data_IF_564293988906
#
_entry.id   IF_564293988906
#
_cell.length_a   1.000
_cell.length_b   1.000
_cell.length_c   1.000
_cell.angle_alpha   90.00
_cell.angle_beta   90.00
_cell.angle_gamma   90.00
#
_symmetry.space_group_name_H-M   'P 1'
#
loop_
_entity.id
_entity.type
_entity.pdbx_description
1 polymer ?
#
# COMPACT_ATOMS: atom_id res chain seq x y z
N UNK A 1 -5.04 -0.41 9.23
CA UNK A 1 -4.20 -0.15 8.03
C UNK A 1 -3.00 0.72 8.39
N UNK A 2 -1.86 0.40 7.79
CA UNK A 2 -0.63 1.15 8.03
C UNK A 2 -0.14 1.79 6.74
N UNK A 3 0.19 3.06 6.82
CA UNK A 3 0.68 3.81 5.67
C UNK A 3 2.17 3.55 5.46
N UNK A 4 2.51 2.82 4.40
CA UNK A 4 3.90 2.53 4.10
C UNK A 4 4.34 3.21 2.81
N UNK A 5 3.39 3.45 1.92
CA UNK A 5 3.73 4.10 0.66
C UNK A 5 2.51 4.62 -0.07
N UNK A 6 2.59 4.68 -1.38
CA UNK A 6 1.51 5.18 -2.20
C UNK A 6 1.31 4.29 -3.42
N UNK A 7 0.05 4.00 -3.73
CA UNK A 7 -0.28 3.17 -4.88
C UNK A 7 -0.64 4.04 -6.08
N UNK A 8 0.11 5.12 -6.26
CA UNK A 8 -0.10 6.05 -7.36
C UNK A 8 1.23 6.38 -8.01
N UNK A 9 1.30 6.23 -9.33
CA UNK A 9 2.52 6.52 -10.08
C UNK A 9 2.95 7.97 -9.90
N UNK A 10 4.25 8.18 -9.82
CA UNK A 10 4.77 9.52 -9.64
C UNK A 10 5.09 9.81 -8.19
N UNK A 11 4.34 9.20 -7.28
CA UNK A 11 4.56 9.40 -5.85
C UNK A 11 5.93 8.88 -5.43
N UNK A 12 6.51 9.51 -4.41
CA UNK A 12 7.83 9.12 -3.92
C UNK A 12 7.81 7.67 -3.41
N UNK A 13 6.86 7.38 -2.53
CA UNK A 13 6.72 6.04 -1.96
C UNK A 13 5.85 5.16 -2.86
N UNK A 14 5.99 5.33 -4.17
CA UNK A 14 5.20 4.56 -5.13
C UNK A 14 5.49 3.07 -5.06
N UNK A 15 4.42 2.29 -5.06
CA UNK A 15 4.50 0.85 -5.04
C UNK A 15 3.19 0.28 -5.60
N UNK A 16 3.31 -0.54 -6.63
CA UNK A 16 2.15 -1.11 -7.29
C UNK A 16 1.60 -2.30 -6.52
N UNK A 17 2.45 -3.28 -6.27
CA UNK A 17 2.04 -4.48 -5.56
C UNK A 17 2.05 -4.26 -4.05
N UNK A 18 1.22 -3.30 -3.63
CA UNK A 18 1.10 -2.94 -2.21
C UNK A 18 0.77 -4.16 -1.35
N UNK A 19 -0.16 -4.98 -1.82
CA UNK A 19 -0.56 -6.19 -1.11
C UNK A 19 0.64 -7.08 -0.82
N UNK A 20 1.45 -7.35 -1.84
CA UNK A 20 2.63 -8.19 -1.68
C UNK A 20 3.66 -7.53 -0.77
N UNK A 21 3.87 -6.23 -0.96
CA UNK A 21 4.83 -5.48 -0.15
C UNK A 21 4.48 -5.60 1.33
N UNK A 22 3.23 -5.33 1.64
CA UNK A 22 2.75 -5.41 3.02
C UNK A 22 2.84 -6.85 3.53
N UNK A 23 2.44 -7.80 2.70
CA UNK A 23 2.48 -9.21 3.05
C UNK A 23 3.92 -9.64 3.35
N UNK A 24 4.84 -9.13 2.53
CA UNK A 24 6.26 -9.43 2.66
C UNK A 24 6.79 -8.90 3.99
N UNK A 25 6.50 -7.64 4.25
CA UNK A 25 6.94 -6.99 5.48
C UNK A 25 6.41 -7.73 6.71
N UNK A 26 5.18 -8.19 6.63
CA UNK A 26 4.59 -8.91 7.74
C UNK A 26 3.21 -8.41 8.13
N UNK A 27 2.38 -8.15 7.13
CA UNK A 27 1.03 -7.66 7.38
C UNK A 27 0.01 -8.67 6.86
N UNK A 28 -1.22 -8.51 7.29
CA UNK A 28 -2.31 -9.40 6.87
C UNK A 28 -2.45 -9.35 5.35
N UNK A 29 -2.46 -8.14 4.80
CA UNK A 29 -2.57 -7.98 3.37
C UNK A 29 -2.31 -6.55 2.92
N UNK A 30 -2.99 -6.15 1.87
CA UNK A 30 -2.85 -4.81 1.34
C UNK A 30 -3.94 -4.52 0.32
N UNK A 31 -4.46 -3.30 0.33
CA UNK A 31 -5.54 -2.95 -0.60
C UNK A 31 -5.53 -1.48 -0.99
N UNK A 32 -4.55 -0.73 -0.49
CA UNK A 32 -4.42 0.70 -0.79
C UNK A 32 -5.70 1.46 -0.40
N UNK A 33 -6.39 0.99 0.64
CA UNK A 33 -7.62 1.65 1.06
C UNK A 33 -8.81 1.20 0.22
N UNK A 34 -9.95 1.00 0.87
CA UNK A 34 -11.15 0.55 0.18
C UNK A 34 -11.96 1.70 -0.41
N UNK A 35 -11.30 2.83 -0.65
CA UNK A 35 -11.96 4.01 -1.22
C UNK A 35 -10.91 5.03 -1.64
N UNK A 36 -10.03 5.37 -0.72
CA UNK A 36 -8.96 6.32 -0.99
C UNK A 36 -7.74 5.55 -1.48
N UNK A 37 -7.92 4.86 -2.59
CA UNK A 37 -6.88 4.02 -3.21
C UNK A 37 -5.68 4.83 -3.74
N UNK A 38 -5.17 5.73 -2.92
CA UNK A 38 -4.04 6.54 -3.30
C UNK A 38 -2.80 6.13 -2.49
N UNK A 39 -3.01 5.79 -1.23
CA UNK A 39 -1.90 5.37 -0.37
C UNK A 39 -1.86 3.86 -0.21
N UNK A 40 -0.66 3.33 -0.02
CA UNK A 40 -0.48 1.90 0.17
C UNK A 40 -0.79 1.53 1.61
N UNK A 41 -2.05 1.25 1.87
CA UNK A 41 -2.49 0.90 3.21
C UNK A 41 -2.40 -0.60 3.42
N UNK A 42 -1.50 -0.99 4.31
CA UNK A 42 -1.31 -2.39 4.64
C UNK A 42 -2.47 -2.86 5.49
N UNK A 43 -3.12 -3.93 5.08
CA UNK A 43 -4.26 -4.47 5.82
C UNK A 43 -3.78 -4.99 7.17
N UNK A 44 -4.32 -4.40 8.22
CA UNK A 44 -3.96 -4.77 9.57
C UNK A 44 -4.94 -4.10 10.54
#
# INVERSE_FOLDING_TARGET
DKLIGSCVWGAVNYTSNCNAECKRRGYKGGHCGSFLNVNCWCET
#
